data_IF_308414967043
#
_entry.id   IF_308414967043
#
_cell.length_a   1.000
_cell.length_b   1.000
_cell.length_c   1.000
_cell.angle_alpha   90.00
_cell.angle_beta   90.00
_cell.angle_gamma   90.00
#
_symmetry.space_group_name_H-M   'P 1'
#
loop_
_entity.id
_entity.type
_entity.pdbx_description
1 polymer ?
#
# COMPACT_ATOMS: atom_id res chain seq x y z
N UNK A 1 9.69 -7.25 21.20
CA UNK A 1 8.44 -7.91 20.46
C UNK A 1 7.46 -6.90 20.32
N UNK A 2 6.99 -5.67 21.52
CA UNK A 2 6.27 -4.83 21.60
C UNK A 2 6.77 -3.34 20.62
N UNK A 3 8.14 -2.89 20.56
CA UNK A 3 8.21 -2.13 19.83
C UNK A 3 8.34 -2.52 18.71
N UNK A 4 8.68 -3.78 18.21
CA UNK A 4 9.02 -4.12 16.68
C UNK A 4 7.79 -3.87 15.93
N UNK A 5 6.30 -4.43 16.97
CA UNK A 5 5.69 -4.59 16.21
C UNK A 5 4.80 -3.24 15.83
N UNK A 6 4.82 -2.26 17.22
CA UNK A 6 4.11 -0.62 16.64
C UNK A 6 5.27 0.11 15.67
N UNK A 7 6.63 -0.10 15.60
CA UNK A 7 7.26 0.28 14.50
C UNK A 7 6.89 -0.41 13.15
N UNK A 8 6.16 -1.88 13.04
CA UNK A 8 5.73 -2.29 12.09
C UNK A 8 4.69 -1.58 11.79
N UNK A 9 3.46 -1.14 12.83
CA UNK A 9 2.72 -1.00 12.35
C UNK A 9 2.72 1.04 11.42
N UNK A 10 3.53 1.26 12.15
CA UNK A 10 3.76 2.65 12.17
C UNK A 10 4.14 3.12 10.40
N UNK A 11 5.38 1.91 9.95
CA UNK A 11 5.50 1.81 8.65
C UNK A 11 4.34 1.66 7.75
N UNK A 12 3.74 0.61 8.09
CA UNK A 12 2.90 0.40 7.18
C UNK A 12 1.27 1.35 7.07
N UNK A 13 1.08 2.24 8.36
CA UNK A 13 0.06 3.50 8.22
C UNK A 13 0.78 4.51 7.60
N UNK A 14 2.41 4.88 7.25
CA UNK A 14 3.23 5.83 6.51
C UNK A 14 2.69 5.79 5.00
N UNK A 15 2.80 3.96 5.08
CA UNK A 15 3.08 3.81 3.42
C UNK A 15 1.64 4.09 2.85
N UNK A 16 -0.13 3.87 3.74
CA UNK A 16 -1.21 4.28 3.09
C UNK A 16 -1.09 5.43 3.29
N UNK A 17 -0.74 6.55 4.01
CA UNK A 17 -0.63 8.21 4.40
C UNK A 17 0.03 8.53 2.55
N UNK A 18 1.39 8.05 2.47
CA UNK A 18 1.71 8.27 0.98
C UNK A 18 0.96 7.54 -0.52
N UNK A 19 0.38 6.51 -0.34
CA UNK A 19 -0.27 6.10 -1.75
C UNK A 19 -1.37 7.13 -1.39
N UNK A 20 -1.87 7.45 -0.18
CA UNK A 20 -3.63 8.57 -0.22
C UNK A 20 -2.54 9.68 -0.98
N UNK A 21 -1.42 10.04 -0.82
CA UNK A 21 -0.77 11.44 -1.52
C UNK A 21 -0.71 11.56 -2.68
N UNK A 22 0.03 10.38 -2.96
CA UNK A 22 0.21 9.90 -4.45
C UNK A 22 -1.36 10.03 -5.52
N UNK A 23 -2.14 9.28 -4.65
CA UNK A 23 -3.74 9.55 -5.33
C UNK A 23 -4.15 10.97 -5.48
N UNK A 24 -4.37 11.93 -4.32
CA UNK A 24 -4.66 12.84 -4.40
C UNK A 24 -3.44 13.96 -5.70
N UNK A 25 -2.52 13.78 -5.40
CA UNK A 25 -1.84 14.61 -6.42
C UNK A 25 -2.10 14.12 -7.63
N UNK A 26 -2.54 12.78 -8.33
CA UNK A 26 -2.35 12.48 -9.59
C UNK A 26 -3.87 13.07 -9.86
N UNK A 27 -4.71 12.96 -9.19
CA UNK A 27 -6.46 13.57 -9.30
C UNK A 27 -6.24 14.94 -9.65
N UNK A 28 -5.71 15.66 -8.93
CA UNK A 28 -5.61 16.97 -8.93
C UNK A 28 -5.00 17.08 -10.35
N UNK A 29 -3.44 16.95 -11.09
CA UNK A 29 -3.07 17.05 -12.18
C UNK A 29 -3.18 16.03 -13.53
N UNK A 30 -4.55 15.27 -13.18
CA UNK A 30 -4.57 14.40 -14.08
C UNK A 30 -3.91 13.67 -14.95
N UNK A 31 -2.70 13.47 -14.59
CA UNK A 31 -1.16 13.03 -14.93
C UNK A 31 -1.63 11.32 -14.53
N UNK A 32 -2.10 10.50 -15.09
CA UNK A 32 -2.68 9.02 -14.67
C UNK A 32 -1.46 8.20 -15.10
N UNK A 33 -0.74 8.61 -16.09
CA UNK A 33 0.63 7.74 -16.59
C UNK A 33 1.89 8.12 -15.48
N UNK A 34 2.08 9.34 -15.55
CA UNK A 34 2.95 9.49 -14.42
C UNK A 34 2.69 9.22 -13.21
N UNK A 35 1.02 9.24 -12.64
CA UNK A 35 0.35 8.71 -11.42
C UNK A 35 1.20 7.14 -11.26
N UNK A 36 0.74 6.67 -12.14
CA UNK A 36 1.17 4.96 -12.35
C UNK A 36 2.41 4.50 -12.03
N UNK A 37 3.49 5.33 -12.95
CA UNK A 37 4.82 5.65 -12.62
C UNK A 37 5.31 5.98 -11.49
N UNK A 38 4.62 7.05 -10.18
CA UNK A 38 4.90 7.42 -9.11
C UNK A 38 4.27 5.74 -8.30
N UNK A 39 3.22 5.19 -8.28
CA UNK A 39 2.62 3.65 -7.76
C UNK A 39 3.81 2.61 -8.07
N UNK A 40 4.25 2.49 -8.87
CA UNK A 40 5.20 1.68 -9.52
C UNK A 40 6.33 1.53 -8.59
N UNK A 41 6.89 2.68 -8.50
CA UNK A 41 8.25 2.97 -7.42
C UNK A 41 8.27 2.75 -6.45
N UNK A 42 6.91 3.76 -6.10
CA UNK A 42 6.22 3.20 -4.34
C UNK A 42 6.26 1.57 -3.58
N UNK A 43 5.44 1.05 -4.91
CA UNK A 43 5.23 -0.40 -4.61
C UNK A 43 6.49 -0.82 -4.35
N UNK A 44 7.34 -0.67 -5.37
CA UNK A 44 8.48 -1.18 -5.11
C UNK A 44 9.59 -0.98 -4.09
N UNK A 45 9.35 0.25 -3.42
CA UNK A 45 10.31 0.83 -1.67
C UNK A 45 9.00 -0.11 -0.73
N UNK A 46 7.68 0.57 -0.74
CA UNK A 46 7.05 -0.49 0.22
C UNK A 46 7.25 -1.94 0.29
N UNK A 47 7.61 -2.88 -0.59
CA UNK A 47 7.55 -3.98 -0.59
C UNK A 47 9.39 -4.44 0.40
N UNK A 48 10.43 -3.78 0.27
CA UNK A 48 11.72 -3.93 0.49
C UNK A 48 11.01 -3.76 1.80
N UNK A 49 10.16 -2.34 2.09
CA UNK A 49 10.22 -2.37 3.58
C UNK A 49 9.12 -2.66 4.44
N UNK A 50 8.25 -3.09 3.79
CA UNK A 50 7.91 -4.49 4.51
C UNK A 50 8.42 -5.60 4.79
N UNK A 51 9.36 -6.25 3.82
CA UNK A 51 9.96 -6.95 4.09
C UNK A 51 10.92 -6.95 5.67
N UNK A 52 11.34 -5.68 5.61
CA UNK A 52 12.46 -5.53 6.54
C UNK A 52 11.81 -5.56 8.15
N UNK A 53 10.60 -5.25 7.99
CA UNK A 53 9.90 -4.50 9.09
C UNK A 53 9.00 -5.29 9.32
N UNK A 54 8.47 -5.88 8.66
CA UNK A 54 7.26 -6.51 9.02
C UNK A 54 7.33 -8.33 8.87
N UNK A 55 8.31 -8.69 7.70
CA UNK A 55 8.55 -9.94 7.40
C UNK A 55 8.81 -10.31 5.96
N UNK A 56 9.46 -10.97 5.49
CA UNK A 56 9.77 -11.68 4.47
C UNK A 56 8.60 -11.87 3.30
N UNK A 57 7.73 -12.54 4.25
CA UNK A 57 6.25 -13.23 3.87
C UNK A 57 5.55 -11.80 3.03
N UNK A 58 5.00 -11.21 4.09
CA UNK A 58 4.43 -10.05 3.91
C UNK A 58 4.82 -9.30 2.87
N UNK A 59 6.45 -8.82 2.48
CA UNK A 59 6.92 -8.05 1.71
C UNK A 59 6.69 -8.61 0.18
N UNK A 60 7.27 -10.37 -0.07
CA UNK A 60 6.39 -11.26 -1.07
C UNK A 60 5.47 -11.14 -1.49
N UNK A 61 4.59 -11.11 -0.53
CA UNK A 61 2.89 -10.83 -0.63
C UNK A 61 2.45 -10.01 -1.49
N UNK A 62 3.14 -8.78 -0.86
CA UNK A 62 2.70 -7.46 -1.29
C UNK A 62 3.37 -7.56 -2.98
N UNK A 63 4.62 -8.06 -2.88
CA UNK A 63 5.10 -7.24 -4.27
C UNK A 63 4.65 -8.27 -5.78
N UNK A 64 4.11 -9.59 -5.22
CA UNK A 64 3.23 -10.49 -6.09
C UNK A 64 2.12 -9.68 -6.40
N UNK A 65 1.19 -8.21 -5.80
CA UNK A 65 0.28 -7.62 -6.27
C UNK A 65 0.05 -7.88 -7.99
N UNK A 66 -0.88 -7.79 -8.74
CA UNK A 66 -0.55 -8.03 -9.85
C UNK A 66 -2.23 -7.32 -10.23
N UNK A 67 -2.39 -5.73 -10.72
CA UNK A 67 -3.80 -4.81 -11.00
C UNK A 67 -4.22 -5.99 -11.84
N UNK A 68 -5.26 -6.03 -12.39
CA UNK A 68 -5.48 -6.67 -13.47
C UNK A 68 -5.96 -5.90 -14.55
N UNK A 69 -6.27 -6.40 -15.95
CA UNK A 69 -6.07 -5.59 -17.12
C UNK A 69 -7.19 -4.57 -16.67
N UNK A 70 -6.57 -3.11 -17.04
CA UNK A 70 -7.79 -2.53 -17.34
C UNK A 70 -8.92 -2.32 -18.20
N UNK A 71 -10.34 -2.22 -18.34
CA UNK A 71 -11.87 -2.70 -19.20
C UNK A 71 -12.39 -1.39 -19.24
N UNK A 72 -11.86 -0.32 -18.46
CA UNK A 72 -12.55 1.32 -18.36
C UNK A 72 -12.12 2.09 -19.31
N UNK A 73 -12.51 2.71 -20.11
CA UNK A 73 -12.23 3.58 -21.06
C UNK A 73 -11.83 5.23 -20.71
N UNK A 74 -12.04 5.20 -19.38
CA UNK A 74 -11.55 6.13 -17.99
C UNK A 74 -10.24 6.27 -17.10
N UNK A 75 -9.15 6.82 -17.37
CA UNK A 75 -7.95 7.00 -17.01
C UNK A 75 -7.88 6.73 -15.67
N UNK A 76 -8.72 8.00 -14.77
CA UNK A 76 -8.78 8.36 -13.54
C UNK A 76 -9.23 7.28 -13.08
N UNK A 77 -10.66 6.32 -13.25
CA UNK A 77 -11.10 4.78 -12.97
C UNK A 77 -9.92 4.08 -12.54
N UNK A 78 -9.28 3.69 -13.46
CA UNK A 78 -8.34 2.91 -14.28
C UNK A 78 -7.34 2.95 -13.22
N UNK A 79 -6.94 4.34 -12.86
CA UNK A 79 -6.02 4.70 -11.62
C UNK A 79 -5.91 4.45 -10.26
N UNK A 80 -7.25 4.96 -9.92
CA UNK A 80 -8.12 4.65 -8.83
C UNK A 80 -8.49 3.12 -8.18
N UNK A 81 -8.50 2.43 -9.35
CA UNK A 81 -8.60 1.04 -9.13
C UNK A 81 -7.18 0.56 -8.70
N UNK A 82 -6.36 0.92 -9.56
CA UNK A 82 -4.55 0.77 -9.42
C UNK A 82 -4.29 0.76 -7.72
N UNK A 83 -4.94 1.93 -7.26
CA UNK A 83 -4.87 2.29 -5.85
C UNK A 83 -5.57 1.80 -5.06
N UNK A 84 -6.82 1.35 -5.32
CA UNK A 84 -7.25 0.68 -4.10
C UNK A 84 -6.99 -1.25 -4.10
N UNK A 85 -6.02 -1.75 -5.20
CA UNK A 85 -5.62 -2.90 -5.31
C UNK A 85 -4.84 -2.95 -4.08
N UNK A 86 -3.50 -1.88 -3.76
CA UNK A 86 -2.75 -1.97 -2.76
C UNK A 86 -3.45 -1.12 -1.36
N UNK A 87 -4.02 -0.45 -1.37
CA UNK A 87 -4.19 0.44 -0.49
C UNK A 87 -5.20 -1.23 0.61
N UNK A 88 -6.23 -1.89 0.11
CA UNK A 88 -7.28 -2.88 0.36
C UNK A 88 -5.60 -3.50 1.47
N UNK A 89 -4.71 -4.28 0.81
CA UNK A 89 -3.80 -5.35 1.43
C UNK A 89 -3.05 -4.56 2.71
N UNK A 90 -2.56 -3.42 2.41
CA UNK A 90 -1.80 -2.75 3.01
C UNK A 90 -2.88 -2.44 4.74
N UNK A 91 -4.35 -1.99 4.36
CA UNK A 91 -5.18 -1.71 4.75
C UNK A 91 -5.68 -3.13 6.38
N UNK A 92 -5.58 -4.20 5.66
CA UNK A 92 -5.48 -5.55 6.08
C UNK A 92 -4.41 -5.48 6.91
N UNK A 93 -3.49 -5.74 6.56
CA UNK A 93 -1.85 -5.75 7.84
C UNK A 93 -2.34 -4.96 8.81
N UNK A 94 -2.09 -3.46 8.37
CA UNK A 94 -2.45 -2.69 9.64
C UNK A 94 -3.32 -2.84 10.59
N UNK A 95 -4.63 -3.39 10.09
CA UNK A 95 -5.49 -3.99 10.98
C UNK A 95 -4.95 -5.55 11.81
N UNK A 96 -4.67 -6.33 11.08
CA UNK A 96 -3.98 -7.36 11.97
C UNK A 96 -2.73 -7.06 12.65
N UNK A 97 -1.75 -6.26 12.55
CA UNK A 97 -0.29 -5.33 13.37
C UNK A 97 -1.03 -4.92 14.50
N UNK A 98 -2.44 -4.62 14.34
CA UNK A 98 -3.21 -4.01 15.62
C UNK A 98 -3.55 -4.36 16.76
N UNK A 99 -4.68 -5.47 15.75
CA UNK A 99 -5.45 -6.32 16.68
C UNK A 99 -4.35 -7.61 17.27
N UNK A 100 -3.28 -7.81 16.88
CA UNK A 100 -2.41 -8.60 18.11
C UNK A 100 -2.03 -7.93 18.82
N UNK A 101 -1.93 -6.90 19.30
CA UNK A 101 -1.50 -5.88 20.08
C UNK A 101 -2.76 -5.75 21.58
N UNK A 102 -3.39 -6.41 21.31
CA UNK A 102 -4.77 -6.16 22.34
C UNK A 102 -4.55 -7.25 23.40
N UNK A 103 -3.71 -7.35 24.59
CA UNK A 103 -3.92 -8.54 25.27
C UNK A 103 -5.35 -8.67 25.65
N UNK A 104 -6.04 -9.73 25.65
CA UNK A 104 -7.43 -10.26 25.74
C UNK A 104 -7.47 -10.06 27.34
N UNK A 105 -8.77 -9.08 27.77
CA UNK A 105 -9.48 -8.85 28.74
C UNK A 105 -10.11 -10.33 29.15
#
# INVERSE_FOLDING_TARGET
MTDDRSRSLAVVRRQLEELDALERRTLHDLNTVAGAERIAQWKSTTAALLTETVGRQEGLAFSAIRPGPSFTNDLVEEFTDLVDCYRAPLTALAKRLAETSRPGG
#
